data_IF_823477717435
#
_entry.id   IF_823477717435
#
_cell.length_a   1.000
_cell.length_b   1.000
_cell.length_c   1.000
_cell.angle_alpha   90.00
_cell.angle_beta   90.00
_cell.angle_gamma   90.00
#
_symmetry.space_group_name_H-M   'P 1'
#
loop_
_entity.id
_entity.type
_entity.pdbx_description
1 polymer ?
#
# COMPACT_ATOMS: atom_id res chain seq x y z
N UNK A 1 -48.58 -83.42 30.03
CA UNK A 1 -48.95 -82.15 30.58
C UNK A 1 -47.48 -81.00 30.54
N UNK A 2 -47.25 -79.92 30.00
CA UNK A 2 -45.92 -78.79 30.46
C UNK A 2 -45.12 -78.91 29.71
N UNK A 3 -45.28 -78.26 28.38
CA UNK A 3 -44.03 -77.49 27.69
C UNK A 3 -43.01 -77.43 27.21
N UNK A 4 -42.64 -77.41 25.85
CA UNK A 4 -41.82 -76.83 25.51
C UNK A 4 -41.09 -75.35 25.61
N UNK A 5 -39.62 -75.01 25.24
CA UNK A 5 -39.14 -75.58 24.03
C UNK A 5 -37.14 -75.62 23.89
N UNK A 6 -36.86 -76.69 23.17
CA UNK A 6 -35.88 -76.20 22.27
C UNK A 6 -33.86 -76.04 22.44
N UNK A 7 -33.61 -77.47 22.21
CA UNK A 7 -32.25 -77.02 22.53
C UNK A 7 -31.38 -76.12 21.25
N UNK A 8 -30.19 -76.04 21.50
CA UNK A 8 -29.70 -74.79 20.88
C UNK A 8 -29.28 -74.81 19.59
N UNK A 9 -28.77 -73.69 19.17
CA UNK A 9 -28.33 -73.41 17.45
C UNK A 9 -26.72 -72.21 17.98
N UNK A 10 -25.76 -73.60 17.40
CA UNK A 10 -24.22 -72.84 17.52
C UNK A 10 -23.97 -72.31 16.05
N UNK A 11 -22.76 -71.39 16.05
CA UNK A 11 -21.91 -70.57 15.08
C UNK A 11 -23.05 -70.39 13.59
N UNK A 12 -22.64 -69.09 12.97
CA UNK A 12 -20.99 -68.24 13.11
C UNK A 12 -21.21 -66.79 12.31
N UNK A 13 -20.57 -65.73 11.90
CA UNK A 13 -19.47 -65.16 11.71
C UNK A 13 -19.18 -63.78 12.03
N UNK A 14 -18.05 -64.00 11.90
CA UNK A 14 -16.70 -62.86 11.83
C UNK A 14 -17.73 -61.82 10.59
N UNK A 15 -17.34 -60.59 10.56
CA UNK A 15 -16.04 -59.57 10.62
C UNK A 15 -15.93 -58.58 11.50
N UNK A 16 -15.12 -58.19 12.03
CA UNK A 16 -14.51 -56.34 12.23
C UNK A 16 -13.00 -56.15 11.88
N UNK A 17 -12.59 -56.70 11.33
CA UNK A 17 -11.20 -56.37 11.05
C UNK A 17 -10.88 -54.61 10.28
N UNK A 18 -12.21 -53.98 10.22
CA UNK A 18 -11.95 -52.92 9.65
C UNK A 18 -11.94 -51.35 11.13
N UNK A 19 -12.14 -51.80 11.69
CA UNK A 19 -11.71 -50.54 12.84
C UNK A 19 -10.22 -50.30 13.74
N UNK A 20 -9.58 -52.00 13.15
CA UNK A 20 -8.15 -51.77 13.48
C UNK A 20 -7.45 -51.34 11.98
N UNK A 21 -7.75 -51.26 11.32
CA UNK A 21 -7.13 -50.56 10.28
C UNK A 21 -7.51 -49.32 10.24
N UNK A 22 -8.56 -48.80 10.65
CA UNK A 22 -9.20 -47.34 10.64
C UNK A 22 -8.08 -46.62 12.07
N UNK A 23 -7.74 -47.54 12.93
CA UNK A 23 -7.14 -46.77 13.71
C UNK A 23 -5.34 -47.06 13.48
N UNK A 24 -5.08 -47.71 12.76
CA UNK A 24 -3.94 -47.25 12.44
C UNK A 24 -3.17 -46.48 11.50
N UNK A 25 -4.64 -46.25 10.76
CA UNK A 25 -4.47 -45.14 9.32
C UNK A 25 -4.20 -43.77 10.07
N UNK A 26 -4.92 -42.93 11.55
CA UNK A 26 -5.49 -42.19 12.11
C UNK A 26 -4.33 -41.74 12.55
N UNK A 27 -3.30 -42.54 13.17
CA UNK A 27 -2.05 -42.78 13.98
C UNK A 27 -0.62 -41.93 13.09
N UNK A 28 -0.25 -42.80 12.06
CA UNK A 28 0.14 -42.57 10.67
C UNK A 28 -0.02 -41.23 9.87
N UNK A 29 -1.17 -40.53 9.87
CA UNK A 29 -1.43 -39.14 9.71
C UNK A 29 -0.79 -38.38 10.76
N UNK A 30 -1.23 -38.18 11.99
CA UNK A 30 -0.32 -37.60 12.80
C UNK A 30 1.23 -37.05 13.12
N UNK A 31 2.05 -38.28 13.11
CA UNK A 31 2.87 -38.25 13.45
C UNK A 31 4.22 -37.84 12.05
N UNK A 32 3.00 -38.05 10.52
CA UNK A 32 3.48 -36.99 9.49
C UNK A 32 3.16 -35.51 9.86
N UNK A 33 2.49 -35.15 9.97
CA UNK A 33 1.99 -33.85 10.37
C UNK A 33 3.19 -32.80 11.47
N UNK A 34 3.65 -33.92 12.28
CA UNK A 34 4.35 -33.30 13.26
C UNK A 34 5.75 -33.23 12.87
N UNK A 35 6.01 -33.67 12.20
CA UNK A 35 7.44 -33.68 11.47
C UNK A 35 7.64 -32.74 10.37
N UNK A 36 6.67 -32.30 9.84
CA UNK A 36 6.04 -31.11 8.89
C UNK A 36 6.76 -29.38 9.78
N UNK A 37 5.78 -29.91 10.94
CA UNK A 37 5.82 -28.70 11.98
C UNK A 37 7.13 -28.64 12.82
N UNK A 38 8.08 -29.78 12.79
CA UNK A 38 8.99 -29.58 13.77
C UNK A 38 10.66 -29.06 12.64
N UNK A 39 10.49 -29.14 11.34
CA UNK A 39 10.92 -28.54 10.49
C UNK A 39 11.13 -26.81 10.71
N UNK A 40 9.83 -26.46 11.37
CA UNK A 40 10.18 -24.52 11.46
C UNK A 40 10.26 -24.37 12.88
N UNK A 41 11.62 -24.91 13.32
CA UNK A 41 12.46 -23.97 14.25
C UNK A 41 12.95 -22.52 13.79
N UNK A 42 12.56 -21.90 14.06
CA UNK A 42 12.88 -20.15 13.64
C UNK A 42 14.60 -20.17 14.74
N UNK A 43 15.58 -19.57 13.37
CA UNK A 43 16.46 -19.79 14.35
C UNK A 43 16.34 -18.09 14.95
N UNK A 44 16.11 -17.89 16.75
CA UNK A 44 15.84 -16.65 17.05
C UNK A 44 17.60 -16.18 16.90
N UNK A 45 17.94 -15.38 15.67
CA UNK A 45 18.90 -15.17 15.34
C UNK A 45 19.17 -13.79 15.62
N UNK A 46 20.03 -13.41 17.01
CA UNK A 46 20.06 -12.23 17.10
C UNK A 46 20.90 -11.31 16.05
N UNK A 47 19.60 -10.65 15.30
CA UNK A 47 19.81 -9.91 14.09
C UNK A 47 20.11 -7.77 14.71
N UNK A 48 20.42 -7.87 16.01
CA UNK A 48 20.61 -6.58 16.80
C UNK A 48 21.99 -5.73 15.99
N UNK A 49 22.82 -7.10 15.31
CA UNK A 49 24.59 -6.55 14.96
C UNK A 49 24.24 -6.37 13.40
N UNK A 50 23.04 -7.05 12.47
CA UNK A 50 23.43 -6.74 10.77
C UNK A 50 22.68 -5.95 10.41
N UNK A 51 22.04 -4.99 10.77
CA UNK A 51 21.17 -3.91 10.97
C UNK A 51 22.16 -2.88 10.65
N UNK A 52 23.17 -3.12 11.57
CA UNK A 52 24.23 -1.85 11.73
C UNK A 52 25.01 -2.28 10.13
N UNK A 53 25.44 -3.20 10.11
CA UNK A 53 26.76 -3.87 8.78
C UNK A 53 25.87 -3.23 7.23
N UNK A 54 24.75 -2.97 7.58
CA UNK A 54 23.86 -3.00 5.73
C UNK A 54 24.02 -0.92 5.69
N UNK A 55 24.04 -0.84 6.72
CA UNK A 55 24.21 0.96 6.91
C UNK A 55 25.69 1.27 6.97
N UNK A 56 26.20 0.62 7.04
CA UNK A 56 28.31 1.13 6.66
C UNK A 56 28.80 0.38 5.86
N UNK A 57 28.09 -0.12 4.92
CA UNK A 57 28.46 -0.78 3.13
C UNK A 57 27.92 -0.05 2.11
N UNK A 58 27.67 1.31 2.01
CA UNK A 58 27.75 2.35 1.31
C UNK A 58 28.82 2.37 0.57
N UNK A 59 29.57 2.25 0.06
CA UNK A 59 30.85 1.71 -0.92
C UNK A 59 29.89 2.69 -1.94
N UNK A 60 30.39 4.09 -1.73
CA UNK A 60 30.69 5.28 -2.98
C UNK A 60 30.85 4.52 -4.28
N UNK A 61 29.76 4.64 -5.01
CA UNK A 61 29.76 3.96 -6.53
C UNK A 61 28.86 5.07 -7.15
N UNK A 62 29.70 5.45 -8.09
CA UNK A 62 29.13 6.37 -8.68
C UNK A 62 27.29 7.15 -9.35
N UNK A 63 27.42 8.05 -9.69
CA UNK A 63 25.56 9.11 -9.38
C UNK A 63 25.78 8.55 -11.11
N UNK A 64 25.51 7.35 -11.64
CA UNK A 64 24.83 6.41 -12.71
C UNK A 64 24.30 5.49 -12.82
N UNK A 65 24.34 4.83 -11.36
CA UNK A 65 23.46 3.79 -11.53
C UNK A 65 22.14 4.11 -10.81
N UNK A 66 22.33 5.17 -9.60
CA UNK A 66 21.12 5.62 -9.10
C UNK A 66 20.18 6.88 -10.02
N UNK A 67 21.03 6.95 -11.16
CA UNK A 67 19.96 8.16 -11.81
C UNK A 67 19.32 7.20 -13.01
N UNK A 68 19.85 5.87 -13.30
CA UNK A 68 18.98 5.04 -13.95
C UNK A 68 18.24 4.40 -13.10
N UNK A 69 18.47 4.08 -12.20
CA UNK A 69 17.06 3.41 -11.51
C UNK A 69 16.10 3.78 -11.11
N UNK A 70 16.20 5.33 -11.35
CA UNK A 70 14.99 6.20 -11.25
C UNK A 70 14.31 6.52 -12.54
N UNK A 71 14.73 6.08 -13.77
CA UNK A 71 14.20 6.33 -15.29
C UNK A 71 13.53 4.93 -15.59
N UNK A 72 13.78 3.61 -14.73
CA UNK A 72 13.15 2.54 -14.94
C UNK A 72 11.98 2.57 -14.36
N UNK A 73 11.51 3.26 -13.04
CA UNK A 73 10.33 3.98 -12.52
C UNK A 73 9.65 4.39 -13.29
N UNK A 74 8.34 4.07 -13.18
CA UNK A 74 7.03 4.84 -13.23
C UNK A 74 6.13 5.98 -12.57
N UNK A 75 5.71 7.03 -12.44
CA UNK A 75 5.20 8.06 -11.48
C UNK A 75 4.01 8.37 -11.84
N UNK A 76 3.12 8.80 -10.43
CA UNK A 76 1.98 9.31 -10.51
C UNK A 76 2.15 10.26 -9.42
N UNK A 77 2.07 11.48 -10.29
CA UNK A 77 1.73 12.39 -9.17
C UNK A 77 0.23 13.08 -8.81
N UNK A 78 -0.05 13.18 -7.97
CA UNK A 78 -1.31 13.77 -7.82
C UNK A 78 -1.95 15.39 -7.23
N UNK A 79 -1.41 16.07 -7.46
CA UNK A 79 -0.86 17.50 -6.67
C UNK A 79 0.05 17.78 -6.23
N UNK A 80 0.15 18.84 -6.07
CA UNK A 80 0.62 20.00 -4.19
C UNK A 80 -0.31 19.25 -3.38
N UNK A 81 -1.63 19.04 -3.26
CA UNK A 81 -2.21 19.17 -2.50
C UNK A 81 -2.99 17.60 -2.34
N UNK A 82 -3.37 16.76 -1.32
CA UNK A 82 -4.20 15.84 -1.75
C UNK A 82 -5.62 15.48 -2.21
N UNK A 83 -5.91 16.53 -1.28
CA UNK A 83 -7.62 16.95 -1.48
C UNK A 83 -7.75 17.50 -2.40
N UNK A 84 -7.00 18.06 -3.45
CA UNK A 84 -7.33 18.73 -4.97
C UNK A 84 -6.95 17.92 -5.89
N UNK A 85 -8.17 17.17 -6.27
CA UNK A 85 -8.16 17.41 -7.59
C UNK A 85 -9.06 18.37 -8.75
N UNK A 86 -10.32 19.26 -8.34
CA UNK A 86 -11.48 19.55 -8.72
C UNK A 86 -11.32 20.98 -8.19
N UNK A 87 -12.09 21.87 -8.50
CA UNK A 87 -12.79 23.04 -8.72
C UNK A 87 -12.52 24.46 -8.37
N UNK A 88 -12.32 23.83 -6.55
CA UNK A 88 -12.19 24.14 -5.42
C UNK A 88 -10.70 24.27 -4.96
N UNK A 89 -9.33 23.80 -5.54
CA UNK A 89 -8.45 24.17 -5.04
C UNK A 89 -7.82 25.64 -4.09
N UNK A 90 -7.87 26.12 -4.04
CA UNK A 90 -7.98 27.52 -3.02
C UNK A 90 -7.63 27.27 -2.06
N UNK A 91 -8.96 26.41 -1.57
CA UNK A 91 -9.14 25.73 0.12
C UNK A 91 -9.27 24.44 -0.16
N UNK A 92 -8.21 24.41 1.59
CA UNK A 92 -8.43 23.02 2.06
C UNK A 92 -9.74 22.07 2.26
N UNK A 93 -10.24 20.86 2.35
CA UNK A 93 -11.26 20.11 2.90
C UNK A 93 -10.65 19.94 4.04
N UNK A 94 -11.38 19.28 5.29
CA UNK A 94 -11.82 18.51 6.15
C UNK A 94 -10.72 17.49 6.64
N UNK A 95 -10.31 17.04 7.65
CA UNK A 95 -8.87 16.26 7.53
C UNK A 95 -9.61 14.48 7.22
N UNK A 96 -10.90 14.20 7.01
CA UNK A 96 -11.17 13.17 7.05
C UNK A 96 -11.43 12.40 5.19
N UNK A 97 -11.79 14.28 4.70
CA UNK A 97 -11.54 14.07 3.59
C UNK A 97 -10.39 13.86 2.76
N UNK A 98 -9.52 14.80 3.48
CA UNK A 98 -7.94 14.98 3.08
C UNK A 98 -7.31 12.93 3.17
N UNK A 99 -7.54 12.56 3.94
CA UNK A 99 -7.24 11.00 4.49
C UNK A 99 -8.12 10.20 3.81
N UNK A 100 -9.13 10.29 3.24
CA UNK A 100 -10.08 9.25 2.09
C UNK A 100 -9.51 9.74 0.79
N UNK A 101 -9.26 10.65 0.31
CA UNK A 101 -8.55 11.06 -0.80
C UNK A 101 -6.63 10.43 -1.16
N UNK A 102 -6.40 10.59 0.36
CA UNK A 102 -4.66 10.19 0.55
C UNK A 102 -5.04 8.28 0.16
N UNK A 103 -5.92 8.00 0.63
CA UNK A 103 -6.21 5.72 0.73
C UNK A 103 -6.29 5.85 -0.57
N UNK A 104 -6.95 6.47 -1.64
CA UNK A 104 -7.93 6.88 -3.29
C UNK A 104 -6.23 6.81 -3.96
N UNK A 105 -5.25 7.80 -3.56
CA UNK A 105 -3.82 8.18 -4.04
C UNK A 105 -3.11 7.11 -3.88
N UNK A 106 -2.83 6.47 -2.81
CA UNK A 106 -2.09 5.33 -3.01
C UNK A 106 -2.82 3.92 -3.49
N UNK A 107 -3.82 3.87 -3.26
CA UNK A 107 -4.40 2.55 -4.17
C UNK A 107 -4.59 2.89 -5.95
N UNK A 108 -4.66 3.95 -6.12
CA UNK A 108 -4.15 4.30 -7.72
C UNK A 108 -3.08 3.65 -7.82
N UNK A 109 -2.17 4.17 -7.18
CA UNK A 109 -0.77 4.03 -7.22
C UNK A 109 -0.05 2.52 -7.53
N UNK A 110 -0.53 1.73 -6.04
CA UNK A 110 -0.17 0.65 -6.34
C UNK A 110 -0.94 -0.32 -7.58
N UNK A 111 -2.08 0.51 -7.86
CA UNK A 111 -2.61 -0.41 -9.02
C UNK A 111 -2.40 0.06 -10.23
N UNK A 112 -1.85 0.68 -10.50
CA UNK A 112 -0.80 1.17 -11.63
C UNK A 112 1.13 0.97 -11.74
N UNK A 113 1.01 0.37 -10.62
CA UNK A 113 2.52 -0.06 -10.43
C UNK A 113 3.24 0.91 -10.59
N UNK A 114 3.02 2.12 -9.64
CA UNK A 114 3.68 3.33 -9.75
C UNK A 114 4.18 3.71 -8.54
N UNK A 115 4.92 4.61 -8.36
CA UNK A 115 5.87 5.42 -7.56
C UNK A 115 4.99 6.86 -7.09
N UNK A 116 4.13 6.40 -6.14
CA UNK A 116 3.48 7.50 -5.83
C UNK A 116 4.23 8.78 -5.50
N UNK A 117 3.80 9.71 -5.93
CA UNK A 117 4.63 11.11 -5.54
C UNK A 117 3.46 12.05 -4.97
N UNK A 118 3.94 11.79 -3.61
CA UNK A 118 2.72 12.41 -2.53
C UNK A 118 3.02 13.53 -2.57
N UNK A 119 2.34 14.93 -2.07
CA UNK A 119 2.40 15.96 -1.69
C UNK A 119 3.07 16.08 -0.28
N UNK A 120 4.00 16.74 -0.15
CA UNK A 120 5.14 17.19 1.16
C UNK A 120 4.05 17.78 2.23
N UNK A 121 2.67 18.42 2.22
CA UNK A 121 1.82 18.37 3.20
C UNK A 121 0.61 18.32 3.46
N UNK A 122 -0.03 18.31 4.00
CA UNK A 122 -1.42 18.35 4.35
C UNK A 122 -2.16 18.85 5.46
N UNK A 123 -3.25 19.78 4.76
CA UNK A 123 -4.15 20.68 5.73
C UNK A 123 -4.16 19.88 7.10
N UNK A 124 -3.82 20.45 8.09
CA UNK A 124 -4.80 20.22 9.50
C UNK A 124 -5.61 21.59 10.52
N UNK A 125 -5.87 22.71 8.97
CA UNK A 125 -6.96 23.58 9.61
C UNK A 125 -7.94 23.39 10.82
N UNK A 126 -7.64 24.30 11.66
CA UNK A 126 -8.84 23.78 13.02
C UNK A 126 -10.47 24.22 12.84
N UNK A 127 -10.33 25.29 11.73
CA UNK A 127 -11.44 25.79 11.05
C UNK A 127 -12.95 24.56 10.12
N UNK A 128 -11.86 23.10 10.08
CA UNK A 128 -12.58 21.93 9.45
C UNK A 128 -13.33 21.39 10.84
N UNK A 129 -12.26 21.36 12.10
CA UNK A 129 -12.71 20.91 13.24
C UNK A 129 -14.24 21.59 14.17
N UNK A 130 -14.50 22.51 13.90
CA UNK A 130 -15.44 23.93 14.41
C UNK A 130 -16.82 24.05 13.92
N UNK A 131 -17.30 22.98 14.46
CA UNK A 131 -18.98 23.72 14.32
C UNK A 131 -19.44 24.80 14.99
N UNK A 132 -18.20 25.37 15.63
CA UNK A 132 -19.01 26.71 16.09
C UNK A 132 -17.36 27.91 16.73
N UNK A 133 -18.37 29.12 15.86
CA UNK A 133 -16.49 30.52 16.80
C UNK A 133 -15.61 30.26 15.96
N UNK A 134 -15.45 30.99 15.11
CA UNK A 134 -14.15 31.83 14.48
C UNK A 134 -14.18 32.81 13.68
N UNK A 135 -15.15 33.92 13.99
CA UNK A 135 -14.85 35.14 12.97
C UNK A 135 -13.32 35.38 12.78
N UNK A 136 -12.80 35.70 11.75
CA UNK A 136 -11.76 36.32 11.83
C UNK A 136 -11.36 37.25 10.86
N UNK A 137 -11.55 38.65 10.46
CA UNK A 137 -10.92 39.42 9.40
C UNK A 137 -9.77 39.25 9.78
N UNK A 138 -8.96 38.92 8.74
CA UNK A 138 -7.54 38.67 8.21
C UNK A 138 -7.10 39.19 6.86
N UNK A 139 -6.47 40.08 6.53
CA UNK A 139 -5.50 40.43 5.25
C UNK A 139 -4.95 39.76 4.83
N UNK A 140 -4.44 37.90 5.34
CA UNK A 140 -3.46 37.43 4.94
C UNK A 140 -4.20 36.77 3.21
N UNK A 141 -2.79 36.16 2.62
CA UNK A 141 -3.08 35.82 1.45
C UNK A 141 -3.85 34.28 1.45
N UNK A 142 -4.33 33.56 0.25
CA UNK A 142 -4.78 32.07 0.65
C UNK A 142 -3.48 30.95 0.81
N UNK A 143 -2.48 31.35 0.10
CA UNK A 143 -0.87 30.84 0.42
C UNK A 143 -0.53 30.54 2.16
N UNK A 144 -0.64 31.84 2.30
CA UNK A 144 0.28 32.27 3.83
C UNK A 144 -0.94 31.26 4.80
N UNK A 145 -2.39 31.43 4.90
CA UNK A 145 -2.88 30.53 5.46
C UNK A 145 -3.07 29.20 5.30
N UNK A 146 -2.75 28.62 4.22
CA UNK A 146 -2.24 27.17 4.02
C UNK A 146 -1.10 26.49 4.25
N UNK A 147 -0.39 27.56 4.60
CA UNK A 147 1.20 27.10 5.02
C UNK A 147 1.34 27.53 6.27
N UNK A 148 0.37 28.17 7.36
CA UNK A 148 0.43 28.17 8.74
C UNK A 148 -0.64 27.16 9.03
N UNK A 149 -1.90 26.54 8.30
CA UNK A 149 -2.31 25.34 8.77
C UNK A 149 -1.94 24.41 8.09
N UNK A 150 -1.14 23.45 7.81
CA UNK A 150 -0.68 22.41 6.81
C UNK A 150 0.06 22.10 7.98
N UNK A 151 1.02 20.24 8.07
CA UNK A 151 1.81 19.60 8.29
C UNK A 151 2.36 18.92 7.35
N UNK A 152 3.75 18.67 7.53
CA UNK A 152 4.43 18.00 6.87
C UNK A 152 3.70 16.47 6.56
N UNK A 153 4.02 15.91 5.57
CA UNK A 153 3.55 14.36 5.29
C UNK A 153 4.66 13.67 6.13
N UNK A 154 5.91 13.63 6.19
CA UNK A 154 6.82 12.89 7.26
C UNK A 154 6.81 13.02 8.56
N UNK A 155 5.61 14.12 9.18
CA UNK A 155 5.23 14.23 10.53
C UNK A 155 3.90 13.42 10.51
N UNK A 156 2.80 13.24 9.92
CA UNK A 156 1.75 12.71 9.90
C UNK A 156 1.76 11.32 9.66
N UNK A 157 2.60 11.12 8.99
CA UNK A 157 2.68 9.51 8.42
C UNK A 157 4.45 8.77 8.51
N UNK A 158 3.91 7.77 9.05
CA UNK A 158 5.49 7.19 8.51
C UNK A 158 5.83 6.24 7.41
N UNK A 159 6.68 7.43 6.87
CA UNK A 159 6.32 7.01 5.27
C UNK A 159 7.54 5.54 4.77
N UNK A 160 8.16 4.89 6.12
CA UNK A 160 9.16 4.64 5.79
C UNK A 160 8.02 2.87 5.82
N UNK A 161 7.21 2.97 6.50
CA UNK A 161 5.65 2.11 6.73
C UNK A 161 4.53 1.94 5.46
N UNK A 162 4.20 2.95 5.20
CA UNK A 162 3.77 3.60 3.93
C UNK A 162 4.78 2.95 2.53
N UNK A 163 5.77 3.15 2.73
CA UNK A 163 7.02 2.62 1.38
C UNK A 163 6.65 0.90 1.26
N UNK A 164 6.70 0.08 2.66
CA UNK A 164 6.99 -1.19 2.28
C UNK A 164 5.50 -1.80 1.98
N UNK A 165 4.44 -1.07 1.55
CA UNK A 165 3.50 -1.37 0.54
C UNK A 165 3.53 -0.80 -0.48
N UNK A 166 3.37 0.42 -0.85
CA UNK A 166 3.37 1.46 -1.48
C UNK A 166 4.35 2.37 -1.96
N UNK A 167 5.19 2.07 -2.87
CA UNK A 167 6.46 2.91 -3.35
C UNK A 167 5.81 4.18 -3.52
N UNK A 168 6.50 5.41 -2.43
CA UNK A 168 6.35 6.41 -2.17
C UNK A 168 7.91 7.60 -2.54
N UNK A 169 7.45 8.87 -2.49
CA UNK A 169 8.35 9.84 -2.47
C UNK A 169 7.73 11.21 -2.42
N UNK A 170 8.32 12.07 -1.64
CA UNK A 170 7.77 13.37 -1.52
C UNK A 170 7.88 14.62 -2.91
N UNK A 171 6.70 15.40 -3.07
CA UNK A 171 7.03 16.32 -4.25
C UNK A 171 8.29 17.38 -3.67
N UNK A 172 8.51 17.59 -2.27
CA UNK A 172 10.05 18.18 -2.57
C UNK A 172 10.79 17.85 -1.84
N UNK A 173 11.44 16.29 -2.98
CA UNK A 173 12.17 15.44 -2.54
C UNK A 173 13.08 15.81 -3.51
N UNK A 174 14.41 15.52 -4.00
CA UNK A 174 15.68 15.58 -4.72
C UNK A 174 15.15 14.85 -6.30
N UNK A 175 14.71 13.81 -5.43
CA UNK A 175 14.32 12.47 -6.64
C UNK A 175 13.02 12.84 -7.71
N UNK A 176 11.95 13.62 -7.40
CA UNK A 176 11.23 13.98 -7.56
C UNK A 176 11.63 15.33 -8.54
N UNK A 177 12.47 16.04 -8.02
CA UNK A 177 12.63 17.26 -9.01
C UNK A 177 13.76 16.61 -10.51
N UNK A 178 14.46 15.56 -10.48
CA UNK A 178 15.10 14.69 -11.58
C UNK A 178 13.76 14.45 -12.34
N UNK A 179 12.93 13.63 -11.58
CA UNK A 179 12.11 12.81 -12.66
C UNK A 179 11.30 13.88 -13.57
N UNK A 180 10.91 15.20 -12.71
CA UNK A 180 10.27 16.32 -12.85
C UNK A 180 11.01 16.72 -13.84
N UNK A 181 11.63 17.30 -14.22
CA UNK A 181 12.94 17.80 -14.79
C UNK A 181 13.42 16.47 -15.84
N UNK A 182 13.09 15.46 -16.04
CA UNK A 182 13.15 14.31 -17.05
C UNK A 182 12.37 14.19 -17.76
N UNK A 183 11.09 14.10 -17.11
CA UNK A 183 9.38 13.91 -17.40
C UNK A 183 9.36 15.51 -18.57
N UNK A 184 9.86 16.56 -18.53
CA UNK A 184 9.77 18.08 -19.02
C UNK A 184 10.82 18.20 -20.34
N UNK A 185 11.72 17.20 -19.91
CA UNK A 185 12.90 17.24 -21.74
C UNK A 185 12.43 15.91 -22.26
N UNK A 186 11.77 15.06 -22.14
CA UNK A 186 10.97 14.00 -22.48
C UNK A 186 9.42 14.41 -23.94
N UNK A 187 9.06 15.80 -23.34
CA UNK A 187 7.89 16.00 -24.19
C UNK A 187 6.89 15.68 -23.78
N UNK A 188 5.68 15.04 -24.92
CA UNK A 188 4.74 14.20 -24.94
C UNK A 188 4.57 12.74 -24.17
N UNK A 189 6.48 12.38 -24.55
CA UNK A 189 6.53 10.93 -24.15
C UNK A 189 7.02 11.24 -22.22
N UNK A 190 7.17 12.12 -21.88
CA UNK A 190 7.49 11.89 -20.28
C UNK A 190 6.71 12.25 -19.46
N UNK A 191 5.66 13.28 -20.02
CA UNK A 191 4.52 13.32 -19.02
C UNK A 191 2.94 13.20 -19.81
N UNK A 192 1.78 12.81 -19.17
CA UNK A 192 0.83 12.91 -19.37
C UNK A 192 -0.32 13.57 -18.19
N UNK A 193 -1.06 14.11 -18.93
CA UNK A 193 -1.78 15.86 -17.81
C UNK A 193 -3.20 14.42 -18.32
N UNK A 194 -3.81 14.03 -17.20
CA UNK A 194 -5.19 13.41 -17.34
C UNK A 194 -6.05 13.50 -15.86
N UNK A 195 -7.20 13.51 -16.23
CA UNK A 195 -8.21 14.31 -16.19
C UNK A 195 -9.66 13.34 -16.32
N UNK A 196 -10.46 13.23 -15.64
CA UNK A 196 -11.68 12.64 -15.66
C UNK A 196 -12.02 11.01 -16.28
N UNK A 197 -10.37 10.26 -16.04
CA UNK A 197 -9.67 9.12 -17.01
C UNK A 197 -10.28 8.08 -15.96
N UNK A 198 -10.38 6.82 -15.85
CA UNK A 198 -10.34 5.50 -15.34
C UNK A 198 -9.16 5.05 -14.70
N UNK A 199 -8.56 4.80 -13.53
CA UNK A 199 -7.37 4.09 -13.58
C UNK A 199 -7.44 2.57 -14.43
N UNK A 200 -8.54 2.34 -14.49
CA UNK A 200 -8.45 0.83 -15.67
C UNK A 200 -8.35 1.63 -17.28
N UNK A 201 -8.39 2.45 -17.51
CA UNK A 201 -8.17 2.93 -18.71
C UNK A 201 -6.55 3.14 -18.63
N UNK A 202 -5.94 4.00 -18.05
CA UNK A 202 -4.57 4.21 -17.14
C UNK A 202 -3.68 3.21 -17.49
N UNK A 203 -4.07 2.23 -16.98
CA UNK A 203 -3.08 0.65 -17.37
C UNK A 203 -2.87 0.13 -18.11
N UNK A 204 -4.24 -0.01 -19.30
CA UNK A 204 -4.39 -0.75 -20.41
C UNK A 204 -3.67 -0.12 -22.21
N UNK A 205 -4.50 1.44 -21.30
CA UNK A 205 -4.17 2.23 -22.95
C UNK A 205 -2.35 2.64 -22.51
N UNK A 206 -1.35 2.31 -24.06
CA UNK A 206 -0.28 2.35 -24.24
C UNK A 206 0.08 3.80 -24.43
N UNK A 207 -0.63 5.06 -24.23
CA UNK A 207 -0.68 5.77 -24.30
C UNK A 207 -0.14 6.97 -22.64
N UNK A 208 -0.46 6.06 -21.87
CA UNK A 208 -0.48 6.38 -20.29
C UNK A 208 0.15 4.91 -19.86
N UNK A 209 0.16 3.92 -20.13
CA UNK A 209 0.80 2.87 -19.40
C UNK A 209 2.58 3.02 -19.46
N UNK A 210 2.95 3.77 -20.72
CA UNK A 210 4.42 3.79 -20.92
C UNK A 210 4.76 5.08 -20.25
N UNK A 211 3.89 5.85 -20.12
CA UNK A 211 4.74 7.46 -20.29
C UNK A 211 5.45 7.43 -18.54
N UNK A 212 6.85 8.27 -18.05
CA UNK A 212 7.27 8.02 -17.10
C UNK A 212 6.39 9.02 -16.08
N UNK A 213 5.64 9.82 -16.56
CA UNK A 213 5.06 10.70 -14.87
C UNK A 213 3.52 10.55 -16.12
N UNK A 214 2.50 10.10 -14.93
CA UNK A 214 0.67 10.49 -14.78
C UNK A 214 0.68 11.57 -14.03
N UNK A 215 0.52 12.97 -14.76
CA UNK A 215 -0.37 14.12 -14.00
C UNK A 215 -1.40 13.79 -13.90
N UNK A 216 -2.16 13.25 -12.20
CA UNK A 216 -3.46 12.97 -12.07
C UNK A 216 -4.07 14.12 -11.39
N UNK A 217 -3.71 15.26 -10.74
CA UNK A 217 -4.80 16.00 -10.50
C UNK A 217 -5.58 16.50 -11.60
N UNK A 218 -7.15 16.43 -10.92
CA UNK A 218 -8.35 16.29 -12.03
C UNK A 218 -8.80 14.81 -11.74
N UNK A 219 -8.50 13.74 -10.51
CA UNK A 219 -9.68 13.00 -11.02
C UNK A 219 -10.60 13.43 -9.41
N UNK A 220 -11.66 13.38 -10.03
CA UNK A 220 -12.66 13.06 -9.47
C UNK A 220 -12.73 11.53 -9.22
N UNK A 221 -13.93 11.19 -8.52
CA UNK A 221 -13.25 9.49 -7.70
C UNK A 221 -12.05 9.53 -6.39
N UNK A 222 -11.13 10.83 -6.38
CA UNK A 222 -10.52 10.75 -5.07
C UNK A 222 -11.43 11.35 -4.11
N UNK A 223 -12.81 11.42 -4.40
CA UNK A 223 -13.85 12.46 -3.45
C UNK A 223 -14.94 10.34 -3.41
#
# INVERSE_FOLDING_TARGET
MATFPRISKSKQQKPTSSLILLLVSISAISIGLFWLFSSSSFPLSNNGAAAAKLLSSSKKKKGSDAADSVLEKKYLYWGDRIDCPGKHCASCEGLGHQESSLRCALEEALFLNRVFVMPSRMCINPIHNKKGILHHSGSETSEERWAASSCAMDSLYDLGLIFNTVPVILDNSKTWHRVFSTSLKLGERGIAHVEGTSRNYLKVNSLYSNVLLINRTASPLSW
#
